data_IF_559244898752
#
_entry.id   IF_559244898752
#
_cell.length_a   1.000
_cell.length_b   1.000
_cell.length_c   1.000
_cell.angle_alpha   90.00
_cell.angle_beta   90.00
_cell.angle_gamma   90.00
#
_symmetry.space_group_name_H-M   'P 1'
#
loop_
_entity.id
_entity.type
_entity.pdbx_description
1 polymer ?
#
# COMPACT_ATOMS: atom_id res chain seq x y z
N UNK A 1 -4.68 -5.02 3.97
CA UNK A 1 -3.65 -4.80 4.17
C UNK A 1 -2.63 -4.65 3.78
N UNK A 2 -1.79 -5.60 3.55
CA UNK A 2 -0.62 -5.78 2.41
C UNK A 2 -0.59 -5.55 1.05
N UNK A 3 -1.77 -5.54 0.32
CA UNK A 3 -1.65 -5.05 -0.65
C UNK A 3 -1.47 -4.08 -1.09
N UNK A 4 -2.16 -3.08 0.02
CA UNK A 4 -1.43 -1.40 0.23
C UNK A 4 -0.24 -1.02 0.89
N UNK A 5 0.33 -1.80 1.71
CA UNK A 5 1.70 -1.83 1.89
C UNK A 5 2.43 -2.07 1.06
N UNK A 6 2.26 -3.28 0.39
CA UNK A 6 3.43 -3.34 -0.98
C UNK A 6 3.76 -2.78 -1.77
N UNK A 7 2.33 -2.22 -2.26
CA UNK A 7 1.92 -0.99 -3.65
C UNK A 7 2.84 -0.04 -3.16
N UNK A 8 2.65 0.99 -1.59
CA UNK A 8 3.50 1.61 -1.74
C UNK A 8 4.42 1.49 -1.33
N UNK A 9 5.34 0.52 -0.72
CA UNK A 9 6.55 0.46 -0.52
C UNK A 9 7.14 0.47 -1.83
N UNK A 10 6.66 -0.78 -2.98
CA UNK A 10 7.01 -0.75 -4.10
C UNK A 10 7.36 0.34 -4.78
N UNK A 11 6.17 1.25 -5.09
CA UNK A 11 6.37 2.77 -5.53
C UNK A 11 7.26 3.46 -5.25
N UNK A 12 7.55 3.72 -3.73
CA UNK A 12 8.31 4.66 -2.86
C UNK A 12 9.67 4.57 -3.44
N UNK A 13 10.04 3.15 -3.31
CA UNK A 13 11.56 2.57 -3.63
C UNK A 13 12.10 2.75 -4.69
N UNK A 14 11.23 2.63 -5.65
CA UNK A 14 11.66 2.94 -6.96
C UNK A 14 11.88 4.23 -7.38
N UNK A 15 10.89 4.91 -7.03
CA UNK A 15 11.12 7.20 -6.69
C UNK A 15 12.45 7.06 -6.42
N UNK A 16 12.57 6.51 -5.09
CA UNK A 16 14.18 6.91 -4.11
C UNK A 16 15.03 5.97 -4.56
N UNK A 17 15.47 5.38 -5.87
CA UNK A 17 16.46 5.01 -6.76
C UNK A 17 16.38 5.17 -7.66
N UNK A 18 15.91 6.34 -8.24
CA UNK A 18 15.36 7.33 -9.01
C UNK A 18 15.48 8.88 -9.00
N UNK A 19 16.07 8.99 -7.64
CA UNK A 19 16.43 10.61 -7.22
C UNK A 19 15.68 11.07 -6.64
N UNK A 20 14.47 10.58 -6.23
CA UNK A 20 13.35 11.68 -5.78
C UNK A 20 13.46 11.89 -4.48
N UNK A 21 13.50 13.25 -4.07
CA UNK A 21 13.75 13.02 -2.79
C UNK A 21 12.85 12.46 -1.93
N UNK A 22 12.66 12.07 -0.37
CA UNK A 22 12.00 11.03 0.23
C UNK A 22 10.58 11.87 0.66
N UNK A 23 10.25 13.62 0.73
CA UNK A 23 9.01 13.80 0.90
C UNK A 23 8.77 13.74 -0.62
N UNK A 24 9.03 13.89 -1.96
CA UNK A 24 8.63 13.65 -3.25
C UNK A 24 8.02 12.40 -3.31
N UNK A 25 8.86 11.79 -2.55
CA UNK A 25 8.35 10.00 -3.11
C UNK A 25 7.19 9.73 -2.08
N UNK A 26 7.02 10.00 -0.97
CA UNK A 26 6.23 10.03 -0.25
C UNK A 26 4.62 10.76 -0.56
N UNK A 27 4.77 12.20 -1.50
CA UNK A 27 3.86 12.66 -1.47
C UNK A 27 3.39 12.18 -3.07
N UNK A 28 4.07 11.45 -3.59
CA UNK A 28 3.43 11.09 -5.13
C UNK A 28 3.11 9.80 -4.93
N UNK A 29 3.20 9.04 -3.71
CA UNK A 29 2.84 7.83 -3.38
C UNK A 29 1.00 8.34 -2.81
N UNK A 30 1.73 7.92 -1.29
CA UNK A 30 0.82 7.59 0.05
C UNK A 30 -0.36 9.01 0.65
N UNK A 31 0.42 10.47 0.23
CA UNK A 31 -0.25 11.53 0.44
C UNK A 31 -0.83 11.26 -1.11
N UNK A 32 -0.77 11.60 -2.03
CA UNK A 32 -1.22 11.44 -3.03
C UNK A 32 -2.96 10.00 -3.41
N UNK A 33 -2.24 8.82 -2.56
CA UNK A 33 -3.70 7.97 -2.71
C UNK A 33 -4.18 8.28 -1.83
N UNK A 34 -4.05 8.43 -0.16
CA UNK A 34 -4.66 8.63 1.04
C UNK A 34 -5.61 9.50 0.59
N UNK A 35 -5.21 10.84 0.12
CA UNK A 35 -5.74 12.16 0.38
C UNK A 35 -6.39 12.84 -0.67
N UNK A 36 -5.72 12.03 -1.89
CA UNK A 36 -6.05 12.87 -3.21
C UNK A 36 -7.33 11.88 -3.75
N UNK A 37 -6.64 10.14 -4.09
CA UNK A 37 -7.39 9.22 -4.90
C UNK A 37 -8.73 8.54 -4.23
N UNK A 38 -7.92 8.25 -3.00
CA UNK A 38 -8.87 6.94 -2.30
C UNK A 38 -10.62 8.01 -1.99
N UNK A 39 -10.40 9.23 -1.03
CA UNK A 39 -11.84 9.94 -1.28
C UNK A 39 -12.38 10.73 -1.99
N UNK A 40 -11.99 10.63 -3.45
CA UNK A 40 -12.50 10.77 -5.08
C UNK A 40 -13.01 9.54 -5.32
N UNK A 41 -12.67 8.42 -5.56
CA UNK A 41 -13.36 6.58 -5.59
C UNK A 41 -14.19 6.71 -4.20
N UNK A 42 -13.90 6.83 -3.24
CA UNK A 42 -15.09 6.25 -2.07
C UNK A 42 -16.27 7.70 -2.43
N UNK A 43 -16.38 8.44 -3.17
CA UNK A 43 -17.44 9.49 -3.04
C UNK A 43 -17.88 9.36 -4.15
N UNK A 44 -17.28 8.95 -5.23
CA UNK A 44 -17.87 9.27 -6.77
C UNK A 44 -17.70 8.02 -7.55
N UNK A 45 -16.66 6.75 -7.17
CA UNK A 45 -16.22 6.15 -8.11
C UNK A 45 -15.18 6.24 -8.75
N UNK A 46 -14.87 4.71 -9.34
CA UNK A 46 -13.55 4.86 -10.77
C UNK A 46 -13.84 5.73 -11.50
N UNK A 47 -14.60 5.01 -12.34
CA UNK A 47 -15.31 5.89 -13.26
C UNK A 47 -15.11 6.93 -13.50
N UNK A 48 -16.01 7.49 -12.56
CA UNK A 48 -16.05 8.92 -12.49
C UNK A 48 -14.34 9.60 -12.04
N UNK A 49 -13.45 9.13 -11.57
CA UNK A 49 -12.23 9.43 -11.34
C UNK A 49 -11.60 9.40 -12.56
N UNK A 50 -11.56 8.36 -13.37
CA UNK A 50 -10.86 8.67 -14.40
C UNK A 50 -11.58 9.18 -15.40
N UNK A 51 -12.91 10.05 -15.17
CA UNK A 51 -13.57 10.99 -16.37
C UNK A 51 -13.07 12.42 -16.15
N UNK A 52 -12.56 12.57 -14.54
CA UNK A 52 -12.65 13.84 -14.19
C UNK A 52 -10.72 14.01 -14.12
N UNK A 53 -9.94 13.25 -14.60
CA UNK A 53 -8.56 13.32 -14.14
C UNK A 53 -8.42 14.18 -15.46
N UNK A 54 -6.77 14.56 -15.80
CA UNK A 54 -6.00 15.07 -16.78
C UNK A 54 -6.20 13.33 -17.84
N UNK A 55 -5.79 14.32 -19.01
CA UNK A 55 -5.57 13.01 -20.39
C UNK A 55 -4.50 11.99 -20.76
N UNK A 56 -3.43 12.77 -19.40
CA UNK A 56 -2.56 11.67 -18.95
C UNK A 56 -2.23 11.03 -17.46
N UNK A 57 -3.35 11.12 -16.88
CA UNK A 57 -3.49 10.60 -15.47
C UNK A 57 -3.97 9.59 -16.67
N UNK A 58 -5.26 9.64 -16.84
CA UNK A 58 -6.38 8.69 -17.69
C UNK A 58 -5.39 7.50 -18.43
N UNK A 59 -4.72 8.44 -19.51
CA UNK A 59 -3.94 7.19 -20.20
C UNK A 59 -3.16 6.51 -19.37
N UNK A 60 -2.21 7.38 -18.80
CA UNK A 60 -1.59 5.92 -17.68
C UNK A 60 -1.92 4.98 -16.69
N UNK A 61 -3.39 5.42 -15.89
CA UNK A 61 -4.35 4.68 -15.69
C UNK A 61 -4.51 3.20 -16.54
N UNK A 62 -5.34 3.56 -17.39
CA UNK A 62 -6.08 2.86 -18.95
C UNK A 62 -5.00 1.74 -19.09
N UNK A 63 -3.69 2.24 -19.50
CA UNK A 63 -2.48 1.45 -19.80
C UNK A 63 -2.13 0.38 -18.53
N UNK A 64 -1.71 0.71 -17.73
CA UNK A 64 -1.47 -0.15 -16.61
C UNK A 64 -1.89 -0.89 -15.49
N UNK A 65 -3.15 -0.75 -15.26
CA UNK A 65 -4.23 -0.78 -14.82
C UNK A 65 -4.16 -2.64 -14.84
N UNK A 66 -4.57 -3.36 -15.99
CA UNK A 66 -4.38 -4.80 -16.75
C UNK A 66 -3.00 -5.65 -15.91
N UNK A 67 -1.95 -4.58 -16.06
CA UNK A 67 -0.85 -5.27 -15.85
C UNK A 67 -0.62 -5.33 -14.44
N UNK A 68 -1.33 -4.50 -13.77
CA UNK A 68 -1.10 -4.56 -11.92
C UNK A 68 -1.80 -5.60 -11.76
N UNK A 69 -3.63 -5.40 -12.19
CA UNK A 69 -4.43 -6.89 -11.38
C UNK A 69 -3.39 -8.11 -11.90
N UNK A 70 -3.02 -8.15 -13.13
CA UNK A 70 -2.72 -9.50 -13.65
C UNK A 70 -1.28 -9.56 -12.70
N UNK A 71 -0.42 -9.09 -12.32
CA UNK A 71 0.75 -9.47 -11.68
C UNK A 71 -0.06 -9.58 -9.98
N UNK A 72 -1.13 -9.08 -9.34
CA UNK A 72 -1.54 -9.40 -8.07
C UNK A 72 -2.43 -10.51 -7.99
N UNK A 73 -3.41 -10.68 -9.27
CA UNK A 73 -4.55 -11.55 -9.46
C UNK A 73 -4.08 -12.71 -8.91
N UNK A 74 -2.96 -13.66 -9.14
CA UNK A 74 -2.00 -15.03 -8.39
C UNK A 74 -2.38 -15.14 -7.41
N UNK A 75 -1.38 -14.18 -6.28
CA UNK A 75 -1.47 -13.64 -5.14
C UNK A 75 -2.87 -13.89 -4.14
N UNK A 76 -3.65 -13.15 -4.92
CA UNK A 76 -5.39 -12.70 -4.63
C UNK A 76 -5.76 -14.41 -4.16
N UNK A 77 -5.63 -14.76 -5.65
CA UNK A 77 -6.29 -16.61 -5.84
C UNK A 77 -5.35 -17.63 -4.51
N UNK A 78 -4.11 -17.23 -4.37
CA UNK A 78 -3.74 -17.61 -3.16
C UNK A 78 -4.08 -17.43 -1.81
N UNK A 79 -4.29 -15.91 -1.63
CA UNK A 79 -4.65 -15.57 0.03
C UNK A 79 -6.08 -16.40 -0.05
N UNK A 80 -7.09 -16.01 -0.99
CA UNK A 80 -8.40 -16.63 -0.85
C UNK A 80 -8.11 -18.17 -0.35
N UNK A 81 -7.73 -18.87 -1.11
CA UNK A 81 -7.30 -20.36 -0.52
C UNK A 81 -6.64 -20.83 0.52
N UNK A 82 -5.79 -19.89 1.10
CA UNK A 82 -5.49 -19.84 2.39
C UNK A 82 -6.50 -19.66 3.80
N UNK A 83 -7.76 -18.78 3.53
CA UNK A 83 -8.73 -18.42 4.24
C UNK A 83 -9.69 -19.46 3.95
N UNK A 84 -9.53 -20.15 2.62
CA UNK A 84 -11.16 -20.88 2.81
C UNK A 84 -10.53 -22.17 3.37
N UNK A 85 -8.90 -22.89 3.40
CA UNK A 85 -9.07 -23.59 3.79
C UNK A 85 -8.35 -23.59 5.47
N UNK A 86 -8.59 -22.78 5.96
CA UNK A 86 -8.42 -22.01 7.27
C UNK A 86 -7.29 -21.75 7.48
N UNK A 87 -6.18 -21.69 7.04
CA UNK A 87 -4.96 -21.76 6.71
C UNK A 87 -3.98 -20.84 7.91
N UNK A 88 -4.35 -19.62 7.31
CA UNK A 88 -4.58 -18.39 7.85
C UNK A 88 -4.87 -17.95 9.35
N UNK A 89 -6.12 -19.05 9.66
CA UNK A 89 -6.46 -19.04 11.09
C UNK A 89 -5.67 -19.79 12.11
N UNK A 90 -4.83 -21.08 11.14
CA UNK A 90 -4.09 -21.50 12.18
C UNK A 90 -3.26 -21.16 12.49
N UNK A 91 -2.18 -20.44 11.17
CA UNK A 91 -1.39 -19.79 10.96
C UNK A 91 -1.39 -18.42 12.08
N UNK A 92 -2.86 -17.63 12.42
CA UNK A 92 -2.70 -16.82 13.31
C UNK A 92 -2.66 -17.47 14.84
N UNK A 93 -3.80 -18.29 15.17
CA UNK A 93 -3.98 -19.46 16.19
C UNK A 93 -2.34 -19.58 16.89
N UNK A 94 -1.59 -20.26 16.37
CA UNK A 94 -0.42 -20.80 16.29
C UNK A 94 0.75 -19.96 16.71
N UNK A 95 0.80 -18.33 15.93
CA UNK A 95 1.55 -17.49 16.67
C UNK A 95 0.83 -16.95 17.57
N UNK A 96 -0.20 -16.15 17.74
CA UNK A 96 -0.85 -15.73 19.34
C UNK A 96 -0.29 -16.83 20.69
N UNK A 97 -0.03 -17.74 20.01
CA UNK A 97 -0.20 -18.94 21.45
C UNK A 97 1.46 -19.04 21.83
N UNK A 98 2.23 -18.43 20.71
CA UNK A 98 3.92 -18.43 21.54
C UNK A 98 3.82 -17.34 22.79
N UNK A 99 4.45 -17.62 23.93
CA UNK A 99 4.52 -16.46 24.51
C UNK A 99 5.53 -15.81 24.67
N UNK A 100 6.54 -15.43 23.59
CA UNK A 100 6.91 -14.55 22.98
C UNK A 100 6.38 -14.12 21.93
N UNK A 101 4.93 -13.69 21.48
CA UNK A 101 4.41 -13.32 20.07
C UNK A 101 4.44 -12.03 20.15
N UNK A 102 4.02 -11.29 21.52
CA UNK A 102 4.02 -9.62 21.33
C UNK A 102 5.91 -9.24 21.19
N UNK A 103 6.70 -9.46 21.52
CA UNK A 103 8.39 -9.14 21.41
C UNK A 103 8.33 -9.50 20.07
N UNK A 104 8.31 -10.75 19.51
CA UNK A 104 8.20 -10.89 17.67
C UNK A 104 7.39 -9.66 17.27
N UNK A 105 5.74 -9.63 17.40
CA UNK A 105 5.20 -8.66 16.61
C UNK A 105 5.84 -7.19 16.68
N UNK A 106 6.10 -6.54 18.41
CA UNK A 106 6.83 -5.90 17.80
C UNK A 106 8.16 -5.09 17.29
N UNK A 107 9.02 -6.01 16.76
CA UNK A 107 9.80 -6.74 15.91
C UNK A 107 9.89 -5.88 14.94
N UNK A 108 8.71 -6.82 13.97
CA UNK A 108 8.33 -6.37 12.73
C UNK A 108 7.62 -4.78 12.73
N UNK A 109 6.94 -5.10 13.46
CA UNK A 109 5.86 -3.25 13.67
C UNK A 109 6.79 -2.05 13.91
N UNK A 110 7.88 -2.30 14.56
CA UNK A 110 9.14 -1.37 14.46
C UNK A 110 10.51 -1.52 13.12
N UNK A 111 10.17 -2.43 12.36
CA UNK A 111 11.10 -2.73 11.44
C UNK A 111 9.72 -1.75 10.62
N UNK A 112 8.66 -1.76 9.99
CA UNK A 112 7.88 -0.91 9.40
C UNK A 112 7.76 0.56 9.56
N UNK A 113 7.51 0.48 11.06
CA UNK A 113 7.92 1.86 11.82
C UNK A 113 8.98 2.87 11.39
N UNK A 114 9.86 1.76 11.33
CA UNK A 114 11.53 2.54 11.23
C UNK A 114 11.93 2.77 9.40
N UNK A 115 11.23 1.86 8.59
CA UNK A 115 11.76 2.29 7.46
C UNK A 115 11.22 4.05 7.05
N UNK A 116 12.39 4.37 5.83
CA UNK A 116 12.36 5.59 5.40
C UNK A 116 10.98 6.24 4.86
N UNK A 117 10.38 5.36 4.42
CA UNK A 117 8.75 5.68 3.77
C UNK A 117 8.24 5.74 5.01
N UNK A 118 8.18 5.46 6.20
CA UNK A 118 7.16 5.69 7.20
C UNK A 118 7.72 6.89 8.04
N UNK A 119 9.21 6.88 8.41
CA UNK A 119 9.38 8.03 9.24
C UNK A 119 9.42 9.42 8.47
N UNK A 120 9.51 9.23 6.96
CA UNK A 120 9.28 10.53 5.77
C UNK A 120 7.40 10.77 6.25
N UNK A 121 6.92 9.88 5.99
CA UNK A 121 5.26 10.02 6.47
C UNK A 121 4.87 10.84 7.79
N UNK A 122 5.41 10.21 8.72
CA UNK A 122 5.76 11.03 10.00
C UNK A 122 6.21 12.54 10.00
N UNK A 123 6.77 12.93 9.42
CA UNK A 123 7.49 14.16 9.05
C UNK A 123 6.16 14.88 8.44
N UNK A 124 6.16 14.36 7.04
CA UNK A 124 5.27 15.05 6.14
C UNK A 124 3.62 15.02 6.85
N UNK A 125 2.90 14.23 7.28
CA UNK A 125 1.80 14.68 8.47
C UNK A 125 1.89 15.69 9.58
N UNK A 126 3.09 16.02 10.02
CA UNK A 126 3.55 17.37 11.01
C UNK A 126 3.28 18.69 10.23
N UNK A 127 2.85 18.67 8.24
CA UNK A 127 3.05 19.87 8.00
C UNK A 127 1.50 20.08 7.08
N UNK A 128 0.72 19.18 7.44
CA UNK A 128 -0.77 18.91 6.95
C UNK A 128 -1.54 20.20 7.77
N UNK A 129 -2.01 21.02 6.94
CA UNK A 129 -2.97 22.31 7.61
C UNK A 129 -3.75 21.64 8.28
#
# INVERSE_FOLDING_TARGET
>A
MGAIQGLFAAQYDILRKKGHSPSEAFNETVEEATQSLYPLVAENGMDWMYANCSTTAQRGALDWWKKFRDAVYPIFEELYESVETGNETKITIEANQKSDYRINLEKELKELRNSELWKTGSEVRKLRP
#
